data_IF_877151310666
#
_entry.id   IF_877151310666
#
_cell.length_a   1.000
_cell.length_b   1.000
_cell.length_c   1.000
_cell.angle_alpha   90.00
_cell.angle_beta   90.00
_cell.angle_gamma   90.00
#
_symmetry.space_group_name_H-M   'P 1'
#
loop_
_entity.id
_entity.type
_entity.pdbx_description
1 polymer ?
#
# COMPACT_ATOMS: atom_id res chain seq x y z
N UNK A 1 -6.79 -15.56 6.49
CA UNK A 1 -5.76 -14.63 5.99
C UNK A 1 -6.49 -13.38 5.50
N UNK A 2 -6.50 -12.17 5.76
CA UNK A 2 -7.32 -11.20 4.66
C UNK A 2 -6.32 -10.44 4.03
N UNK A 3 -6.34 -10.46 2.98
CA UNK A 3 -5.58 -9.64 1.70
C UNK A 3 -6.34 -8.00 1.43
N UNK A 4 -5.79 -7.08 2.20
CA UNK A 4 -5.71 -5.79 1.54
C UNK A 4 -4.98 -5.34 0.13
N UNK A 5 -6.30 -5.06 -1.06
CA UNK A 5 -5.67 -4.85 -1.70
C UNK A 5 -6.13 -3.45 -2.11
N UNK A 6 -4.94 -2.66 -2.71
CA UNK A 6 -4.85 -1.24 -2.96
C UNK A 6 -4.65 -1.13 -4.31
N UNK A 7 -5.57 -0.49 -5.05
CA UNK A 7 -5.17 -0.12 -6.47
C UNK A 7 -4.95 1.47 -6.54
N UNK A 8 -4.39 2.16 -6.98
CA UNK A 8 -3.43 3.44 -6.73
C UNK A 8 -2.81 3.70 -8.12
N UNK A 9 -3.16 5.13 -8.40
CA UNK A 9 -2.95 5.50 -9.48
C UNK A 9 -1.29 6.59 -9.55
N UNK A 10 -0.73 6.93 -10.21
CA UNK A 10 0.29 7.93 -10.13
C UNK A 10 -0.33 8.79 -10.98
N UNK A 11 -0.13 10.08 -10.26
CA UNK A 11 0.04 11.34 -11.03
C UNK A 11 1.14 11.68 -12.12
N UNK A 12 0.71 12.70 -13.27
CA UNK A 12 1.55 12.22 -14.32
C UNK A 12 3.00 12.60 -14.15
N UNK A 13 3.63 11.86 -14.69
CA UNK A 13 5.40 12.38 -14.55
C UNK A 13 5.89 11.70 -13.81
N UNK A 14 5.23 11.12 -12.65
CA UNK A 14 5.83 10.93 -11.33
C UNK A 14 5.46 8.97 -10.76
N UNK A 15 5.78 8.42 -12.21
CA UNK A 15 5.48 7.06 -11.72
C UNK A 15 6.87 6.37 -11.51
N UNK A 16 8.25 6.66 -11.51
CA UNK A 16 9.37 6.45 -11.04
C UNK A 16 9.35 6.84 -9.72
N UNK A 17 9.09 7.87 -9.16
CA UNK A 17 9.11 8.25 -8.03
C UNK A 17 8.25 7.44 -6.92
N UNK A 18 6.93 7.44 -7.48
CA UNK A 18 5.89 6.56 -7.51
C UNK A 18 6.50 4.87 -6.78
N UNK A 19 7.65 4.22 -7.44
CA UNK A 19 8.12 3.18 -7.40
C UNK A 19 9.09 3.22 -6.39
N UNK A 20 9.78 4.15 -6.45
CA UNK A 20 10.79 4.40 -5.09
C UNK A 20 10.02 4.47 -4.09
N UNK A 21 9.12 5.57 -3.55
CA UNK A 21 8.20 5.60 -2.49
C UNK A 21 7.54 4.22 -2.01
N UNK A 22 6.75 3.36 -2.86
CA UNK A 22 6.62 2.61 -2.39
C UNK A 22 7.93 1.13 -1.96
N UNK A 23 8.59 1.34 -2.36
CA UNK A 23 9.88 0.46 -2.46
C UNK A 23 11.06 1.00 -0.70
N UNK A 24 10.36 1.91 -0.44
CA UNK A 24 10.55 2.73 0.48
C UNK A 24 9.97 2.52 1.78
N UNK A 25 8.86 2.84 1.29
CA UNK A 25 7.79 2.47 2.30
C UNK A 25 7.27 1.33 2.27
N UNK A 26 7.69 -0.21 2.32
CA UNK A 26 6.74 -0.90 2.50
C UNK A 26 7.04 -1.66 3.86
N UNK A 27 8.08 -1.83 4.35
CA UNK A 27 8.71 -2.07 5.59
C UNK A 27 7.69 -1.09 6.95
N UNK A 28 7.17 0.00 6.48
CA UNK A 28 6.08 0.37 7.45
C UNK A 28 4.81 -0.16 8.03
N UNK A 29 4.40 -1.36 6.64
CA UNK A 29 3.45 -1.73 6.78
C UNK A 29 3.36 -3.15 7.56
N UNK A 30 4.80 -3.81 7.80
CA UNK A 30 4.94 -5.03 8.26
C UNK A 30 5.76 -4.84 9.62
N UNK A 31 6.16 -5.33 10.32
CA UNK A 31 7.12 -5.48 11.34
C UNK A 31 5.81 -4.81 12.98
N UNK A 32 6.69 -3.37 13.16
CA UNK A 32 5.65 -2.61 14.21
C UNK A 32 4.31 -2.73 13.51
N UNK A 33 4.01 -2.33 12.02
CA UNK A 33 2.58 -1.98 11.58
C UNK A 33 1.73 -2.91 11.55
N UNK A 34 2.11 -4.25 12.07
CA UNK A 34 1.21 -5.79 12.16
C UNK A 34 0.78 -6.70 10.72
N UNK A 35 1.41 -6.24 9.75
CA UNK A 35 1.18 -6.72 8.63
C UNK A 35 1.87 -7.89 8.62
N UNK A 36 1.51 -9.00 7.87
CA UNK A 36 2.06 -9.96 7.75
C UNK A 36 3.17 -10.10 6.91
N UNK A 37 3.03 -9.64 5.45
CA UNK A 37 3.17 -9.49 4.29
C UNK A 37 3.09 -8.54 3.53
N UNK A 38 3.77 -7.58 2.70
CA UNK A 38 3.77 -6.17 2.24
C UNK A 38 4.43 -6.30 0.95
N UNK A 39 3.81 -6.50 -0.25
CA UNK A 39 4.61 -6.47 -1.57
C UNK A 39 3.61 -4.88 -2.52
N UNK A 40 4.29 -4.42 -3.64
CA UNK A 40 3.68 -3.80 -4.40
C UNK A 40 4.11 -4.37 -5.64
N UNK A 41 3.22 -3.75 -6.68
CA UNK A 41 3.80 -3.85 -8.43
C UNK A 41 3.35 -3.15 -9.40
N UNK A 42 3.76 -2.59 -10.22
CA UNK A 42 3.06 -1.39 -11.01
C UNK A 42 2.88 -2.53 -12.51
N UNK A 43 1.99 -1.74 -13.20
CA UNK A 43 0.96 -2.15 -14.21
C UNK A 43 1.94 -2.51 -15.90
N UNK A 44 1.48 -3.17 -15.66
CA UNK A 44 2.44 -3.39 -17.49
C UNK A 44 1.90 -2.77 -18.72
N UNK A 45 0.41 -3.27 -18.81
CA UNK A 45 -0.14 -1.93 -19.57
C UNK A 45 -0.32 -0.89 -19.67
N UNK A 46 -0.48 -0.39 -18.20
CA UNK A 46 -0.78 0.76 -17.94
C UNK A 46 0.20 1.28 -16.68
N UNK A 47 1.56 1.97 -16.85
CA UNK A 47 2.14 1.88 -16.08
C UNK A 47 2.64 2.98 -14.96
N UNK A 48 1.21 3.54 -15.08
CA UNK A 48 0.95 4.71 -13.96
C UNK A 48 0.00 3.96 -13.21
N UNK A 49 -0.74 3.02 -13.22
CA UNK A 49 -1.62 2.13 -12.52
C UNK A 49 -0.30 1.40 -11.26
N UNK A 50 -0.85 1.22 -9.92
CA UNK A 50 0.07 0.44 -9.63
C UNK A 50 -0.55 -0.29 -8.14
N UNK A 51 0.10 -1.30 -7.88
CA UNK A 51 -1.03 -2.69 -7.17
C UNK A 51 -0.41 -2.80 -5.20
N UNK A 52 -0.80 -2.51 -4.71
CA UNK A 52 -0.55 -3.26 -3.21
C UNK A 52 -0.93 -4.36 -3.02
N UNK A 53 -0.65 -4.86 -1.56
CA UNK A 53 -1.16 -6.48 -1.59
C UNK A 53 -0.53 -6.75 -0.21
N UNK A 54 -1.58 -6.67 0.91
CA UNK A 54 -0.92 -6.27 2.26
C UNK A 54 -1.68 -7.89 2.95
N UNK A 55 -0.97 -8.78 3.32
CA UNK A 55 -1.76 -9.79 4.48
C UNK A 55 -2.07 -9.45 6.04
N UNK A 56 -3.12 -9.50 6.19
CA UNK A 56 -3.30 -9.09 7.78
C UNK A 56 -4.42 -10.44 8.53
N UNK A 57 -3.57 -10.60 9.74
CA UNK A 57 -5.07 -11.61 10.13
C UNK A 57 -6.06 -11.29 10.30
N UNK A 58 -6.76 -9.99 9.92
CA UNK A 58 -7.90 -9.66 10.05
C UNK A 58 -8.34 -8.48 9.56
N UNK A 59 -9.42 -8.04 9.45
CA UNK A 59 -9.92 -6.79 9.09
C UNK A 59 -9.30 -5.51 10.26
N UNK A 60 -9.51 -5.88 11.52
CA UNK A 60 -9.61 -5.01 12.41
C UNK A 60 -8.19 -4.84 13.39
N UNK A 61 -7.45 -6.18 12.68
CA UNK A 61 -6.06 -5.78 12.67
C UNK A 61 -5.42 -4.49 11.43
N UNK A 62 -6.03 -4.68 10.69
CA UNK A 62 -5.59 -3.35 9.36
C UNK A 62 -6.20 -2.25 9.56
N UNK A 63 -7.42 -2.31 10.67
CA UNK A 63 -8.29 -1.06 11.06
C UNK A 63 -7.47 0.10 12.33
N UNK A 64 -6.83 -1.22 12.97
CA UNK A 64 -6.17 -0.76 14.57
C UNK A 64 -4.40 -0.42 13.49
N UNK A 65 -4.11 -0.75 12.80
CA UNK A 65 -2.75 0.01 11.91
C UNK A 65 -2.88 1.36 11.20
N UNK A 66 -4.69 1.94 11.13
CA UNK A 66 -4.54 3.21 10.76
C UNK A 66 -4.57 4.03 11.35
N UNK A 67 -3.78 5.56 10.87
CA UNK A 67 -3.50 6.49 12.10
C UNK A 67 -2.75 6.11 13.01
N UNK A 68 -1.70 5.02 13.24
CA UNK A 68 -0.49 4.41 13.76
C UNK A 68 0.90 5.70 13.04
N UNK A 69 1.96 6.01 13.84
CA UNK A 69 2.84 6.52 13.12
C UNK A 69 3.21 5.77 12.11
N UNK A 70 3.46 4.20 11.56
CA UNK A 70 4.27 4.06 10.42
C UNK A 70 2.79 3.56 9.66
N UNK A 71 1.99 3.92 9.43
CA UNK A 71 0.81 4.46 8.79
C UNK A 71 1.33 5.65 8.40
N UNK A 72 1.45 6.36 8.81
CA UNK A 72 1.57 8.24 8.98
C UNK A 72 2.72 8.19 7.81
N UNK A 73 3.72 7.71 8.23
CA UNK A 73 4.97 7.74 8.05
C UNK A 73 4.85 7.27 6.10
N UNK A 74 4.12 5.66 6.03
CA UNK A 74 3.69 5.21 4.64
C UNK A 74 2.95 6.23 4.08
N UNK A 75 2.27 7.26 4.55
CA UNK A 75 1.03 8.18 3.72
C UNK A 75 1.79 8.98 3.34
N UNK A 76 2.79 9.75 4.17
CA UNK A 76 3.70 10.92 4.05
C UNK A 76 4.69 10.16 2.35
N UNK A 77 5.24 9.21 2.45
CA UNK A 77 6.33 9.10 1.10
C UNK A 77 5.15 8.66 -0.13
N UNK A 78 3.84 7.93 0.17
CA UNK A 78 3.36 7.64 -0.91
C UNK A 78 2.26 8.84 -1.86
N UNK A 79 1.65 9.17 -0.55
CA UNK A 79 0.59 10.33 -1.13
C UNK A 79 1.25 11.68 -1.65
N UNK A 80 2.41 12.48 -1.69
CA UNK A 80 2.17 13.53 -2.91
C UNK A 80 2.47 12.57 -4.24
N UNK A 81 2.63 11.43 -4.33
CA UNK A 81 2.79 10.67 -5.92
C UNK A 81 0.99 10.22 -6.39
N UNK A 82 0.68 10.28 -5.10
CA UNK A 82 -1.01 9.27 -6.02
C UNK A 82 -1.88 10.51 -6.03
N UNK A 83 -2.87 10.11 -7.25
CA UNK A 83 -3.78 10.77 -8.05
C UNK A 83 -4.87 10.38 -7.05
N UNK A 84 -5.05 8.86 -7.02
CA UNK A 84 -6.05 8.27 -6.34
C UNK A 84 -6.25 6.46 -5.63
N UNK A 85 -6.83 6.14 -5.59
CA UNK A 85 -6.66 4.95 -4.87
C UNK A 85 -8.43 3.88 -4.83
N UNK A 86 -8.36 2.93 -4.86
CA UNK A 86 -9.49 1.93 -4.14
C UNK A 86 -8.93 1.03 -3.34
N UNK A 87 -9.56 0.69 -2.09
CA UNK A 87 -9.48 -0.24 -0.90
C UNK A 87 -10.19 -1.08 -1.26
N UNK A 88 -9.53 -2.45 -0.99
CA UNK A 88 -10.73 -3.77 -0.96
C UNK A 88 -10.13 -4.57 0.14
N UNK A 89 -10.83 -5.33 0.93
CA UNK A 89 -10.24 -6.66 1.51
C UNK A 89 -11.05 -7.85 1.09
N UNK A 90 -9.80 -8.81 0.37
CA UNK A 90 -10.43 -10.32 0.60
C UNK A 90 -10.00 -11.41 1.80
N UNK A 91 -11.24 -12.14 1.85
CA UNK A 91 -10.95 -13.03 2.59
C UNK A 91 -10.33 -14.56 2.16
N UNK A 92 -8.99 -14.81 2.22
CA UNK A 92 -8.26 -16.01 1.92
C UNK A 92 -8.22 -17.18 2.32
N UNK A 93 -9.35 -17.47 3.12
CA UNK A 93 -9.57 -18.84 4.24
C UNK A 93 -9.02 -19.33 5.30
#
# INVERSE_FOLDING_TARGET
MILERVELTSKEGQEEAFAKAFADGLHFLTGEGGGKSARFGRGVENPDKFILLVEWDSVDAHKAFIGTPPHQEFGKLIGPHAAGGVVEHFDLG
#
